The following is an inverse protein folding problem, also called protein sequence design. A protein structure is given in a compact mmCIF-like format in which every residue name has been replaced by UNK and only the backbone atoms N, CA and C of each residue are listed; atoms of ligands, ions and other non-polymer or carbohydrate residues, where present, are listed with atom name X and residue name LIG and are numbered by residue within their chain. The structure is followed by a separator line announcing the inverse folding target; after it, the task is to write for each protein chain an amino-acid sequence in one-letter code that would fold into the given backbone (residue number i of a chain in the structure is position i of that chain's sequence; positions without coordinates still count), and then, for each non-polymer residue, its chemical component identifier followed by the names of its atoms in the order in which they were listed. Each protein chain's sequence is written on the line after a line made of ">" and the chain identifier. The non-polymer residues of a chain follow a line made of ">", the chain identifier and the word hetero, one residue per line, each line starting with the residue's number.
data_IF_393425097731
#
_entry.id   IF_393425097731
#
_cell.length_a   1.000
_cell.length_b   1.000
_cell.length_c   1.000
_cell.angle_alpha   90.00
_cell.angle_beta   90.00
_cell.angle_gamma   90.00
#
_symmetry.space_group_name_H-M   'P 1'
#
loop_
_entity.id
_entity.type
_entity.pdbx_description
1 polymer ?
#
# COMPACT_ATOMS: atom_id res chain seq x y z
N UNK A 1 8.03 -49.61 9.57
CA UNK A 1 7.79 -48.98 8.63
C UNK A 1 7.16 -47.90 8.66
N UNK A 2 7.24 -46.50 9.38
CA UNK A 2 5.75 -45.66 9.27
C UNK A 2 5.63 -45.38 8.23
N UNK A 3 3.94 -45.21 8.41
CA UNK A 3 2.89 -44.82 6.68
C UNK A 3 3.51 -43.58 6.25
N UNK A 4 3.61 -43.54 5.30
CA UNK A 4 3.44 -41.98 4.38
C UNK A 4 2.17 -41.33 4.73
N UNK A 5 2.34 -39.90 5.86
CA UNK A 5 1.46 -39.08 5.98
C UNK A 5 1.79 -37.86 5.20
N UNK A 6 0.99 -37.02 4.61
CA UNK A 6 0.98 -35.24 4.31
C UNK A 6 1.17 -34.70 5.66
N UNK A 7 2.19 -33.43 5.71
CA UNK A 7 2.77 -32.49 6.55
C UNK A 7 1.19 -31.65 6.86
N UNK A 8 1.07 -32.07 7.74
CA UNK A 8 -0.48 -31.07 8.24
C UNK A 8 -0.01 -29.85 9.00
N UNK A 9 -0.14 -28.15 8.46
CA UNK A 9 0.52 -27.45 8.91
C UNK A 9 -0.50 -26.53 9.02
N UNK A 10 -1.65 -25.38 9.92
CA UNK A 10 -2.02 -24.84 9.96
C UNK A 10 -1.82 -23.52 9.38
N UNK A 11 -2.22 -22.70 8.73
CA UNK A 11 -1.64 -21.58 8.13
C UNK A 11 -2.40 -20.06 8.42
N UNK A 12 -2.13 -19.66 9.19
CA UNK A 12 -2.19 -18.27 10.04
C UNK A 12 -2.63 -17.06 9.03
N UNK A 13 -3.94 -16.52 8.49
CA UNK A 13 -4.29 -15.67 8.00
C UNK A 13 -3.53 -14.18 7.69
N UNK A 14 -2.98 -13.82 6.39
CA UNK A 14 -2.08 -12.59 6.88
C UNK A 14 -2.93 -11.76 7.54
N UNK A 15 -4.22 -11.58 7.02
CA UNK A 15 -4.89 -10.49 8.64
C UNK A 15 -5.12 -10.26 9.48
N UNK A 16 -5.35 -11.58 10.25
CA UNK A 16 -4.62 -11.84 11.27
C UNK A 16 -3.43 -11.44 11.56
N UNK A 17 -2.13 -11.97 11.24
CA UNK A 17 -1.30 -11.15 11.48
C UNK A 17 -0.58 -9.43 11.34
N UNK A 18 -1.65 -9.33 10.60
CA UNK A 18 -1.53 -7.74 10.16
C UNK A 18 -2.62 -7.05 12.13
N UNK A 19 -3.36 -7.65 12.28
CA UNK A 19 -3.95 -7.18 13.26
C UNK A 19 -3.18 -6.79 14.70
N UNK A 20 -2.49 -7.83 14.78
CA UNK A 20 -1.55 -8.43 16.07
C UNK A 20 -0.36 -6.63 16.02
N UNK A 21 0.02 -6.75 14.76
CA UNK A 21 0.92 -5.78 14.15
C UNK A 21 0.45 -4.20 14.83
N UNK A 22 -0.71 -4.31 14.66
CA UNK A 22 -1.58 -3.11 14.97
C UNK A 22 -1.85 -2.88 16.52
N UNK A 23 -1.94 -3.99 17.26
CA UNK A 23 -2.36 -4.15 18.73
C UNK A 23 -1.02 -3.61 19.29
N UNK A 24 0.14 -3.76 18.65
CA UNK A 24 1.61 -3.57 19.46
C UNK A 24 2.12 -2.12 19.19
N UNK A 25 1.63 -1.92 17.68
CA UNK A 25 2.39 -0.44 17.54
C UNK A 25 0.87 0.76 17.25
N UNK A 26 1.79 1.70 17.84
CA UNK A 26 0.74 2.63 17.94
C UNK A 26 0.35 3.42 17.14
N UNK A 27 -1.34 3.53 16.87
CA UNK A 27 -1.86 4.48 15.66
C UNK A 27 -1.44 6.34 15.75
N UNK A 28 -2.03 6.68 14.37
CA UNK A 28 -1.82 8.54 14.58
C UNK A 28 -0.69 8.56 13.68
N UNK A 29 0.36 9.41 14.64
CA UNK A 29 1.39 10.78 13.73
C UNK A 29 2.76 9.66 13.45
N UNK A 30 2.93 8.20 14.20
CA UNK A 30 3.65 7.18 14.60
C UNK A 30 3.77 6.76 13.09
N UNK A 31 2.48 6.70 12.57
CA UNK A 31 1.90 6.38 10.89
C UNK A 31 3.31 6.76 9.72
N UNK A 32 2.67 8.17 9.83
CA UNK A 32 3.69 8.94 9.04
C UNK A 32 5.37 8.79 9.26
N UNK A 33 5.82 9.10 10.64
CA UNK A 33 7.30 8.21 10.89
C UNK A 33 7.91 7.58 10.28
N UNK A 34 7.04 6.08 10.45
CA UNK A 34 7.61 5.12 9.69
C UNK A 34 7.25 4.79 8.17
N UNK A 35 6.49 5.81 7.34
CA UNK A 35 6.69 6.31 6.21
C UNK A 35 7.87 7.07 5.98
N UNK A 36 8.18 8.19 6.67
CA UNK A 36 9.17 8.85 6.52
C UNK A 36 10.64 8.07 6.56
N UNK A 37 10.80 7.18 7.71
CA UNK A 37 11.57 5.91 8.00
C UNK A 37 11.69 5.34 6.75
N UNK A 38 11.06 4.69 6.33
CA UNK A 38 10.61 3.57 4.67
C UNK A 38 11.46 4.56 3.68
N UNK A 39 11.05 6.06 3.55
CA UNK A 39 11.94 6.92 2.51
C UNK A 39 13.17 6.99 2.46
N UNK A 40 13.89 7.13 4.26
CA UNK A 40 15.13 7.66 4.23
C UNK A 40 15.67 6.14 4.23
N UNK A 41 15.71 5.04 4.42
CA UNK A 41 15.71 3.84 4.13
C UNK A 41 16.17 3.65 2.64
N UNK A 42 15.12 3.83 1.86
CA UNK A 42 15.23 3.87 0.30
C UNK A 42 16.27 5.34 -0.20
N UNK A 43 16.82 5.64 0.54
CA UNK A 43 17.51 6.93 0.32
C UNK A 43 16.89 7.99 -0.75
N UNK A 44 15.88 8.27 -0.26
CA UNK A 44 15.28 9.27 -0.78
C UNK A 44 15.81 10.47 -0.44
N UNK A 45 15.54 11.60 -0.88
CA UNK A 45 15.97 12.96 -0.68
C UNK A 45 14.94 13.98 -0.12
N UNK A 46 13.53 13.41 -0.77
CA UNK A 46 12.39 14.21 -0.34
C UNK A 46 11.65 13.39 0.01
N UNK A 47 10.63 13.39 0.91
CA UNK A 47 8.98 12.91 1.42
C UNK A 47 7.98 13.84 1.33
N UNK A 48 6.89 13.69 0.68
CA UNK A 48 5.61 14.57 0.37
C UNK A 48 4.70 13.63 1.11
N UNK A 49 3.70 14.55 2.36
CA UNK A 49 2.41 14.18 2.42
C UNK A 49 1.66 15.11 1.99
N UNK A 50 0.18 14.39 1.79
CA UNK A 50 -0.99 15.08 0.85
C UNK A 50 -2.03 14.16 1.51
N UNK A 51 -2.84 15.16 2.10
CA UNK A 51 -3.93 14.43 2.66
C UNK A 51 -5.54 14.96 1.16
N UNK A 52 -5.20 14.11 0.42
CA UNK A 52 -6.03 13.91 -0.58
C UNK A 52 -7.82 13.79 0.11
N UNK A 53 -8.86 14.96 -0.30
CA UNK A 53 -9.76 14.89 0.20
C UNK A 53 -10.68 14.38 -1.37
N UNK A 54 -10.79 14.29 -2.49
CA UNK A 54 -11.03 14.25 -3.76
C UNK A 54 -11.70 12.68 -3.44
N UNK A 55 -12.90 12.47 -4.59
CA UNK A 55 -13.46 11.11 -4.73
C UNK A 55 -13.41 11.49 -6.10
N UNK A 56 -13.10 9.95 -6.81
CA UNK A 56 -12.59 9.87 -8.25
C UNK A 56 -13.78 8.65 -8.94
N UNK A 57 -13.73 9.19 -10.39
CA UNK A 57 -14.42 8.25 -11.15
C UNK A 57 -14.48 6.58 -10.80
N UNK A 58 -15.58 5.71 -10.50
CA UNK A 58 -15.46 4.56 -10.74
C UNK A 58 -15.59 4.04 -12.10
N UNK A 59 -15.49 4.67 -13.07
CA UNK A 59 -15.43 4.22 -14.58
C UNK A 59 -13.95 3.78 -15.16
N UNK A 60 -14.14 2.89 -15.49
CA UNK A 60 -12.30 2.19 -16.21
C UNK A 60 -11.79 1.95 -15.39
N UNK A 61 -11.89 1.31 -14.19
CA UNK A 61 -11.52 0.57 -12.83
C UNK A 61 -10.76 -1.15 -13.63
N UNK A 62 -9.40 -1.29 -12.80
CA UNK A 62 -9.23 -2.54 -13.20
C UNK A 62 -10.69 -3.95 -12.79
N UNK A 63 -11.24 -3.95 -11.77
CA UNK A 63 -12.10 -4.53 -11.15
C UNK A 63 -13.09 -3.36 -10.80
N UNK A 64 -14.57 -3.91 -11.44
CA UNK A 64 -15.74 -2.29 -10.48
C UNK A 64 -15.39 -2.35 -9.12
N UNK A 65 -15.00 -3.60 -8.58
CA UNK A 65 -15.22 -3.15 -6.83
C UNK A 65 -14.70 -2.65 -6.10
N UNK A 66 -12.48 -2.22 -7.05
CA UNK A 66 -11.76 -1.48 -6.43
C UNK A 66 -12.67 0.01 -6.56
N UNK A 67 -13.95 0.55 -7.03
CA UNK A 67 -14.52 1.72 -6.88
C UNK A 67 -14.32 2.18 -5.01
N UNK A 68 -14.48 1.10 -4.23
CA UNK A 68 -14.46 1.15 -2.57
C UNK A 68 -13.04 2.10 -2.41
N UNK A 69 -12.19 2.41 -3.29
CA UNK A 69 -10.57 2.94 -2.83
C UNK A 69 -10.48 3.71 -3.59
N UNK A 70 -11.31 4.67 -4.12
CA UNK A 70 -12.25 5.79 -4.89
C UNK A 70 -12.21 6.93 -3.80
N UNK A 71 -12.17 6.80 -2.73
CA UNK A 71 -12.42 7.77 -2.17
C UNK A 71 -11.24 9.19 -1.70
N UNK A 72 -11.02 9.57 -0.15
CA UNK A 72 -10.46 10.08 0.24
C UNK A 72 -8.79 9.12 0.59
N UNK A 73 -7.99 9.99 0.39
CA UNK A 73 -7.08 9.28 0.57
C UNK A 73 -5.62 9.68 1.17
N UNK A 74 -4.78 9.72 2.46
CA UNK A 74 -3.28 9.57 2.25
C UNK A 74 -2.44 9.40 1.07
N UNK A 75 -1.85 10.15 0.75
CA UNK A 75 -0.65 10.07 -0.58
C UNK A 75 0.56 10.24 0.26
N UNK A 76 1.43 9.81 -0.27
CA UNK A 76 2.91 9.52 -0.06
C UNK A 76 4.19 9.54 -1.22
N UNK A 77 4.60 10.59 -1.24
CA UNK A 77 5.59 10.61 -2.57
C UNK A 77 6.74 10.76 -1.93
N UNK A 78 7.86 10.11 -2.46
CA UNK A 78 9.43 10.21 -2.36
C UNK A 78 10.19 9.85 -3.86
N UNK A 79 11.19 10.62 -3.58
CA UNK A 79 12.02 10.31 -4.64
C UNK A 79 12.72 9.03 -5.08
N UNK A 80 12.60 8.21 -3.63
CA UNK A 80 12.95 6.46 -4.36
C UNK A 80 12.33 5.80 -5.27
N UNK A 81 13.05 4.67 -5.32
CA UNK A 81 12.34 3.76 -6.45
C UNK A 81 11.94 2.48 -5.98
N UNK A 82 11.83 1.72 -5.82
CA UNK A 82 11.67 0.68 -5.33
C UNK A 82 12.80 -0.70 -6.50
N UNK A 83 13.53 -1.17 -6.18
CA UNK A 83 13.99 -2.68 -6.59
C UNK A 83 13.65 -3.88 -6.19
N UNK A 84 13.96 -4.80 -7.33
CA UNK A 84 13.28 -6.02 -7.07
C UNK A 84 13.93 -6.51 -5.83
N UNK A 85 14.77 -6.19 -4.98
CA UNK A 85 14.88 -6.66 -3.75
C UNK A 85 13.92 -5.95 -2.52
N UNK A 86 13.23 -4.63 -2.64
CA UNK A 86 12.42 -4.23 -1.69
C UNK A 86 11.15 -5.29 -2.08
N UNK A 87 10.64 -5.21 -3.40
CA UNK A 87 9.36 -6.35 -3.96
C UNK A 87 9.74 -7.77 -3.07
N UNK A 88 11.14 -8.42 -3.21
CA UNK A 88 11.04 -9.74 -2.06
C UNK A 88 11.20 -9.53 -0.89
N UNK A 89 11.41 -8.57 -0.48
CA UNK A 89 11.27 -8.02 1.20
C UNK A 89 9.61 -7.83 1.45
N UNK A 90 8.75 -7.18 0.67
CA UNK A 90 7.50 -6.72 0.97
C UNK A 90 6.95 -8.05 0.61
N UNK A 91 6.61 -9.22 -0.03
CA UNK A 91 6.65 -10.32 -0.16
C UNK A 91 7.10 -11.22 1.05
N UNK A 92 8.17 -11.08 1.38
CA UNK A 92 8.83 -12.29 2.91
C UNK A 92 7.68 -11.12 3.55
N UNK A 93 7.38 -9.83 4.33
CA UNK A 93 6.39 -9.60 5.08
C UNK A 93 5.05 -10.19 4.94
N UNK A 94 5.14 -10.60 3.88
CA UNK A 94 2.94 -11.26 3.59
C UNK A 94 3.72 -13.10 3.77
N UNK A 95 4.54 -13.12 3.69
CA UNK A 95 4.88 -15.08 4.62
C UNK A 95 4.78 -15.43 5.63
N UNK A 96 4.13 -16.29 5.87
CA UNK A 96 3.70 -16.46 7.19
C UNK A 96 4.57 -17.51 8.25
N UNK A 97 5.67 -18.20 7.25
CA UNK A 97 6.22 -18.93 7.69
C UNK A 97 7.40 -18.90 8.46
N UNK A 98 7.68 -17.54 8.77
CA UNK A 98 9.49 -17.17 9.08
C UNK A 98 8.73 -16.83 10.50
N UNK A 99 8.26 -17.04 11.17
CA UNK A 99 7.82 -16.20 13.01
C UNK A 99 8.76 -15.54 13.34
N UNK A 100 10.24 -15.99 13.41
CA UNK A 100 11.45 -15.73 14.13
C UNK A 100 12.82 -14.96 13.29
N UNK A 101 12.49 -14.72 11.91
CA UNK A 101 13.63 -13.22 11.54
C UNK A 101 13.05 -12.26 10.83
N UNK A 102 12.33 -11.62 11.44
CA UNK A 102 11.45 -10.53 10.88
C UNK A 102 12.66 -9.48 11.77
N UNK A 103 13.32 -9.78 12.61
CA UNK A 103 14.47 -8.46 13.27
C UNK A 103 15.17 -8.27 12.39
N UNK A 104 15.43 -8.53 11.28
CA UNK A 104 16.73 -8.07 10.70
C UNK A 104 16.53 -7.76 9.07
N UNK A 105 15.37 -7.33 8.42
CA UNK A 105 15.14 -7.35 7.07
C UNK A 105 15.01 -5.97 7.05
N UNK A 106 15.73 -5.16 5.92
CA UNK A 106 16.12 -3.42 5.98
C UNK A 106 15.05 -3.19 4.83
N UNK A 107 14.87 -1.53 4.62
CA UNK A 107 14.18 -0.88 3.63
C UNK A 107 12.44 -0.92 4.00
N UNK A 108 12.18 -2.31 4.81
CA UNK A 108 10.15 -2.51 4.71
C UNK A 108 10.33 -3.06 6.24
N UNK A 109 10.49 -2.58 7.17
CA UNK A 109 10.24 -3.36 8.78
C UNK A 109 8.86 -3.31 9.08
N UNK A 110 8.46 -4.22 10.15
CA UNK A 110 7.19 -4.10 10.63
C UNK A 110 6.82 -3.19 10.46
N UNK A 111 7.16 -1.47 10.70
CA UNK A 111 6.47 -0.35 10.96
C UNK A 111 6.11 0.14 9.22
N UNK A 112 6.19 -1.00 8.32
CA UNK A 112 5.29 -0.49 7.12
C UNK A 112 3.89 -0.96 7.55
N UNK A 113 4.15 -2.21 8.24
CA UNK A 113 2.44 -2.68 8.42
C UNK A 113 0.98 -1.59 8.89
N UNK A 114 2.11 -0.10 9.72
CA UNK A 114 1.18 0.40 10.59
C UNK A 114 0.08 1.30 9.62
N UNK A 115 0.32 0.83 8.39
CA UNK A 115 -0.37 1.79 7.18
C UNK A 115 -1.71 1.24 7.32
N UNK A 116 -1.90 0.13 7.77
CA UNK A 116 -3.21 -0.97 7.84
C UNK A 116 -3.70 -0.21 9.33
N UNK A 117 -3.49 0.65 9.99
CA UNK A 117 -4.35 1.57 10.91
C UNK A 117 -5.36 2.29 9.68
N UNK A 118 -4.87 2.94 9.14
CA UNK A 118 -5.52 3.82 7.82
C UNK A 118 -6.35 3.50 6.59
N UNK A 119 -5.43 1.96 6.16
CA UNK A 119 -6.45 1.49 4.88
C UNK A 119 -6.69 -0.11 5.04
N UNK A 120 -7.26 -0.28 4.17
CA UNK A 120 -7.51 -2.07 3.98
C UNK A 120 -6.20 -2.61 2.47
N UNK A 121 -6.11 -1.54 1.79
CA UNK A 121 -5.57 -1.98 0.50
C UNK A 121 -4.90 -0.57 -0.01
N UNK A 122 -3.28 -0.59 0.23
CA UNK A 122 -2.82 0.47 -0.33
C UNK A 122 -2.38 0.31 -1.97
N UNK A 123 -1.78 1.38 -2.55
CA UNK A 123 -1.27 1.20 -4.06
C UNK A 123 -0.18 2.15 -4.49
N UNK A 124 0.44 2.12 -5.20
CA UNK A 124 1.37 2.47 -5.36
C UNK A 124 2.24 2.36 -6.75
N UNK A 125 2.49 3.42 -7.20
CA UNK A 125 3.57 3.67 -8.39
C UNK A 125 5.00 3.75 -7.99
N UNK A 126 5.52 2.98 -8.68
CA UNK A 126 7.09 3.63 -8.58
C UNK A 126 8.03 2.75 -9.78
N UNK A 127 8.90 3.58 -10.59
CA UNK A 127 9.44 3.43 -11.89
C UNK A 127 8.09 3.01 -12.89
N UNK A 128 8.04 2.03 -13.79
CA UNK A 128 7.21 1.40 -14.74
C UNK A 128 6.07 0.90 -13.96
N UNK A 129 6.21 0.24 -12.40
CA UNK A 129 5.34 -0.54 -11.70
C UNK A 129 4.36 -0.10 -11.05
N UNK A 130 2.56 -0.74 -11.14
CA UNK A 130 2.01 -0.52 -10.50
C UNK A 130 1.44 -1.42 -9.32
N UNK A 131 1.42 -1.18 -8.27
CA UNK A 131 1.43 -2.24 -7.03
C UNK A 131 0.02 -1.81 -6.21
N UNK A 132 -0.61 -2.67 -6.20
CA UNK A 132 -2.02 -3.14 -5.16
C UNK A 132 -1.73 -4.29 -3.90
N UNK A 133 -1.56 -3.69 -2.78
CA UNK A 133 -1.64 -4.87 -1.86
C UNK A 133 -2.79 -4.70 -1.04
N UNK A 134 -3.54 -6.53 -1.60
CA UNK A 134 -4.72 -6.83 -0.90
C UNK A 134 -4.75 -8.08 0.03
N UNK A 135 -4.46 -7.25 1.41
CA UNK A 135 -3.91 -8.28 2.39
C UNK A 135 -4.80 -9.77 2.47
N UNK A 136 -6.70 -8.88 2.54
CA UNK A 136 -7.90 -9.69 2.48
C UNK A 136 -7.96 -10.76 1.48
N UNK A 137 -6.88 -10.37 0.42
CA UNK A 137 -7.41 -10.96 -0.94
C UNK A 137 -9.10 -11.33 -1.39
N UNK A 138 -9.33 -10.55 -1.59
CA UNK A 138 -10.98 -9.67 -1.61
C UNK A 138 -10.72 -9.83 -3.33
N UNK A 139 -9.48 -9.24 -3.84
CA UNK A 139 -9.74 -9.15 -5.55
C UNK A 139 -8.58 -10.22 -6.07
N UNK A 140 -7.53 -10.06 -5.44
CA UNK A 140 -5.95 -10.23 -5.97
C UNK A 140 -5.63 -11.23 -4.36
N UNK A 141 -4.80 -12.18 -5.05
CA UNK A 141 -3.99 -13.69 -3.97
C UNK A 141 -3.09 -12.58 -3.43
N UNK A 142 -3.48 -11.79 -2.04
CA UNK A 142 -2.43 -10.81 -1.56
C UNK A 142 -2.16 -9.77 -2.03
N UNK A 143 -1.68 -9.23 -3.28
CA UNK A 143 -1.71 -8.46 -4.50
C UNK A 143 -1.34 -8.65 -6.09
N UNK A 144 -1.25 -7.55 -6.51
CA UNK A 144 -0.58 -7.86 -8.00
C UNK A 144 0.31 -6.50 -8.76
N UNK A 145 1.32 -6.82 -9.20
CA UNK A 145 1.93 -5.86 -9.99
C UNK A 145 1.85 -5.70 -10.69
N UNK A 146 1.84 -4.60 -11.64
CA UNK A 146 1.56 -4.39 -13.56
C UNK A 146 2.61 -3.67 -13.92
N UNK A 147 2.85 -3.94 -15.78
CA UNK A 147 3.69 -2.70 -15.31
C UNK A 147 2.77 -1.90 -16.58
N UNK A 148 2.63 -0.34 -15.86
CA UNK A 148 1.84 0.69 -16.63
C UNK A 148 1.94 1.24 -17.45
N UNK A 149 3.07 1.05 -17.74
CA UNK A 149 4.14 1.84 -19.14
C UNK A 149 3.90 0.62 -20.62
N UNK A 150 4.28 -0.32 -20.33
CA UNK A 150 4.81 -0.93 -21.54
C UNK A 150 3.22 -1.46 -22.04
N UNK A 151 1.82 -2.12 -20.91
CA UNK A 151 0.63 -2.33 -20.92
C UNK A 151 -0.19 -1.16 -21.22
N UNK A 152 0.27 0.17 -21.22
CA UNK A 152 -0.12 1.84 -21.47
C UNK A 152 -1.85 1.90 -20.49
N UNK A 153 -1.44 1.48 -19.26
CA UNK A 153 -2.55 0.92 -18.28
C UNK A 153 -2.94 2.51 -18.12
N UNK A 154 -2.61 3.41 -17.59
CA UNK A 154 -3.09 4.52 -17.71
C UNK A 154 -4.59 5.30 -18.76
N UNK A 155 -3.58 4.90 -20.34
CA UNK A 155 -5.05 5.42 -20.63
C UNK A 155 -6.23 4.10 -20.84
N UNK A 156 -6.01 3.40 -20.52
CA UNK A 156 -6.81 2.14 -21.24
C UNK A 156 -7.66 1.64 -19.49
N UNK A 157 -7.35 2.32 -18.21
CA UNK A 157 -7.93 2.32 -16.95
C UNK A 157 -7.64 3.67 -16.45
N UNK A 158 -8.50 4.97 -17.16
CA UNK A 158 -7.89 6.15 -16.55
C UNK A 158 -8.85 6.79 -15.13
N UNK A 159 -9.62 5.81 -14.72
CA UNK A 159 -10.26 5.71 -13.03
C UNK A 159 -9.09 5.42 -12.36
N UNK A 160 -8.74 4.22 -12.71
CA UNK A 160 -8.09 3.47 -11.82
C UNK A 160 -6.60 4.47 -11.47
N UNK A 161 -6.20 5.13 -12.57
CA UNK A 161 -4.96 6.32 -12.57
C UNK A 161 -5.13 7.75 -12.05
N UNK A 162 -6.24 8.08 -11.83
CA UNK A 162 -6.74 9.36 -12.20
C UNK A 162 -6.32 9.95 -10.82
N UNK A 163 -6.10 9.49 -9.51
CA UNK A 163 -5.39 9.27 -7.81
C UNK A 163 -4.57 9.91 -7.93
N UNK A 164 -3.28 9.29 -9.48
CA UNK A 164 -1.78 9.46 -9.27
C UNK A 164 -1.47 10.98 -10.32
N UNK A 165 -2.66 10.89 -10.86
CA UNK A 165 -2.62 12.31 -11.87
C UNK A 165 -2.46 13.60 -11.48
N UNK A 166 -3.30 14.13 -10.42
CA UNK A 166 -3.22 15.55 -10.12
C UNK A 166 -2.20 15.75 -9.40
N UNK A 167 -1.65 14.33 -8.34
CA UNK A 167 -0.27 15.06 -7.11
C UNK A 167 1.14 14.71 -7.90
N UNK A 168 0.74 13.79 -9.61
CA UNK A 168 1.87 13.73 -9.93
C UNK A 168 3.24 14.72 -10.84
N UNK A 169 2.06 15.76 -11.42
CA UNK A 169 2.01 16.99 -12.41
C UNK A 169 2.84 16.13 -13.95
N UNK A 170 1.58 14.71 -13.64
CA UNK A 170 2.09 13.85 -14.75
C UNK A 170 0.94 15.09 -16.31
N UNK A 171 1.03 15.16 -17.31
CA UNK A 171 -0.34 15.70 -18.39
C UNK A 171 -1.03 14.90 -18.27
N UNK A 172 -1.90 15.41 -17.60
CA UNK A 172 -3.60 15.01 -18.02
C UNK A 172 -4.19 14.21 -19.68
N UNK A 173 -4.11 14.56 -20.62
CA UNK A 173 -4.15 14.10 -21.75
C UNK A 173 -3.30 12.34 -22.00
N UNK A 174 -2.52 12.66 -21.36
CA UNK A 174 -1.14 11.31 -22.10
C UNK A 174 -1.00 10.97 -21.05
N UNK A 175 -1.10 10.64 -19.46
CA UNK A 175 -0.40 11.18 -18.38
C UNK A 175 0.47 9.22 -18.39
N UNK A 176 1.52 8.87 -17.36
CA UNK A 176 2.55 7.91 -17.10
C UNK A 176 3.11 6.89 -18.51
N UNK A 177 3.35 8.08 -19.22
CA UNK A 177 4.06 7.16 -20.44
C UNK A 177 5.56 6.89 -20.37
N UNK A 178 5.95 7.12 -19.40
CA UNK A 178 7.13 6.85 -19.16
C UNK A 178 7.52 6.72 -17.58
N UNK A 179 8.56 5.37 -17.12
CA UNK A 179 8.38 5.27 -15.70
C UNK A 179 8.50 6.74 -14.83
N UNK A 180 8.04 6.39 -13.88
CA UNK A 180 7.78 7.40 -12.83
C UNK A 180 9.16 7.62 -11.76
N UNK A 181 9.47 8.67 -12.01
CA UNK A 181 10.55 9.00 -10.96
C UNK A 181 10.57 9.28 -9.46
N UNK A 182 10.71 8.03 -8.76
CA UNK A 182 10.57 8.10 -7.57
C UNK A 182 8.84 7.28 -7.10
N UNK A 183 8.68 6.82 -6.02
CA UNK A 183 7.68 6.48 -5.31
C UNK A 183 6.64 7.03 -5.08
N UNK A 184 5.28 6.47 -5.56
CA UNK A 184 3.95 7.17 -4.94
C UNK A 184 2.68 6.35 -4.66
N UNK A 185 2.75 6.41 -2.71
CA UNK A 185 1.75 5.49 -2.48
C UNK A 185 0.19 6.44 -2.07
N UNK A 186 -0.18 5.70 -2.38
CA UNK A 186 -1.57 5.86 -1.97
C UNK A 186 -2.46 4.83 -1.02
N UNK A 187 -2.98 5.80 0.19
CA UNK A 187 -3.52 4.70 0.85
C UNK A 187 -5.02 5.13 1.20
N UNK A 188 -5.74 4.67 0.27
CA UNK A 188 -7.30 5.02 0.53
C UNK A 188 -7.96 4.81 2.36
N UNK A 189 -8.54 6.03 2.63
CA UNK A 189 -8.76 6.06 3.84
C UNK A 189 -9.86 4.62 4.20
N UNK A 190 -10.31 4.09 5.37
CA UNK A 190 -11.24 2.93 5.63
C UNK A 190 -12.46 3.88 5.96
N UNK A 191 -13.44 3.38 5.31
CA UNK A 191 -14.62 4.02 5.31
C UNK A 191 -15.80 2.84 6.24
N UNK A 192 -15.56 1.44 6.04
CA UNK A 192 -16.86 0.53 6.66
C UNK A 192 -15.41 -0.24 7.61
N UNK A 193 -16.07 -1.08 8.43
CA UNK A 193 -15.47 -1.97 9.65
C UNK A 193 -15.77 -3.35 8.61
N UNK A 194 -15.58 -3.74 7.79
CA UNK A 194 -15.91 -4.96 7.20
C UNK A 194 -14.12 -5.70 7.14
N UNK A 195 -13.38 -4.87 7.32
CA UNK A 195 -11.83 -5.49 7.96
C UNK A 195 -11.28 -6.32 8.85
N UNK A 196 -10.71 -7.66 9.14
CA UNK A 196 -10.55 -8.20 9.57
C UNK A 196 -8.81 -8.19 10.33
N UNK A 197 -8.55 -6.83 9.69
CA UNK A 197 -7.19 -6.05 9.85
C UNK A 197 -7.59 -4.99 11.41
N UNK A 198 -8.44 -4.43 10.98
CA UNK A 198 -8.88 -3.35 11.66
C UNK A 198 -10.12 -2.85 11.50
N UNK A 199 -10.95 -2.37 12.46
CA UNK A 199 -12.58 -1.95 12.44
C UNK A 199 -12.63 -0.37 12.61
N UNK A 200 -11.17 0.55 12.46
CA UNK A 200 -11.44 1.87 13.01
C UNK A 200 -11.56 2.73 11.38
N UNK A 201 -12.57 2.97 11.42
CA UNK A 201 -12.78 4.21 10.16
C UNK A 201 -12.05 5.63 10.31
N UNK A 202 -11.74 5.96 8.87
CA UNK A 202 -10.22 7.22 9.00
C UNK A 202 -11.19 7.96 8.36
N UNK A 203 -11.28 8.85 9.25
CA UNK A 203 -12.14 10.87 8.63
C UNK A 203 -10.49 11.49 8.17
N UNK A 204 -10.85 12.14 6.92
CA UNK A 204 -9.75 12.86 6.87
C UNK A 204 -9.41 14.12 7.78
N UNK A 205 -10.23 14.46 8.70
CA UNK A 205 -9.73 15.07 10.21
C UNK A 205 -8.70 14.44 10.69
N UNK A 206 -9.14 13.50 10.98
CA UNK A 206 -7.90 12.47 11.77
C UNK A 206 -6.68 12.55 11.32
N UNK A 207 -6.25 12.54 9.88
CA UNK A 207 -4.95 12.45 8.92
C UNK A 207 -4.75 13.89 9.62
N UNK A 208 -5.50 15.16 9.70
CA UNK A 208 -5.09 16.53 9.36
C UNK A 208 -4.16 16.43 10.95
N UNK A 209 -5.06 15.96 12.04
CA UNK A 209 -4.28 16.09 13.07
C UNK A 209 -3.70 15.38 13.47
N UNK A 210 -3.28 13.97 12.54
CA UNK A 210 -2.05 13.60 12.28
C UNK A 210 -0.64 14.07 11.87
N UNK A 211 -1.03 15.11 10.67
CA UNK A 211 -0.17 16.53 10.03
C UNK A 211 0.43 17.78 11.07
N UNK A 212 -0.64 17.66 12.10
CA UNK A 212 -0.58 18.68 12.68
C UNK A 212 0.43 18.60 13.98
N UNK A 213 0.02 17.31 14.71
CA UNK A 213 1.54 16.22 15.60
C UNK A 213 2.51 16.25 15.24
N UNK A 214 3.48 16.06 13.86
CA UNK A 214 3.98 15.25 13.00
C UNK A 214 5.50 16.20 12.96
#
# INVERSE_FOLDING_TARGET
>A
MEPEGADFRPSEPYTRRLRRILEEYPDGSQVLREILQNSDDAKSTEQIFILDHNTYSSNKLFKSELQRFQGPALLAINSGIFEERDFDSLLKLSDSEKHDQFDKIGVMGVGFNSIYHITHSPSFITGDKYVILDPHEWYYKGGKKFNFVADNLAKRYPGQFAPFILPSKEPSSNPFKTPFKGTFFRYPLRDNDESDISKKIYKPQEILDMFRKF
#
